data_IF_110261741968
#
_entry.id   IF_110261741968
#
_cell.length_a   1.000
_cell.length_b   1.000
_cell.length_c   1.000
_cell.angle_alpha   90.00
_cell.angle_beta   90.00
_cell.angle_gamma   90.00
#
_symmetry.space_group_name_H-M   'P 1'
#
loop_
_entity.id
_entity.type
_entity.pdbx_description
1 polymer ?
#
# COMPACT_ATOMS: atom_id res chain seq x y z
N UNK A 1 13.51 -19.48 2.72
CA UNK A 1 13.57 -17.81 2.83
C UNK A 1 13.72 -17.20 0.86
N UNK A 2 13.87 -17.59 0.10
CA UNK A 2 14.05 -16.63 -0.96
C UNK A 2 13.02 -16.04 -1.77
N UNK A 3 11.88 -17.12 -1.88
CA UNK A 3 10.53 -16.79 -2.25
C UNK A 3 9.83 -15.79 -1.38
N UNK A 4 9.94 -15.84 0.22
CA UNK A 4 9.35 -15.17 0.98
C UNK A 4 9.63 -13.33 0.77
N UNK A 5 11.14 -13.13 0.73
CA UNK A 5 11.42 -11.92 0.65
C UNK A 5 11.46 -11.75 -0.86
N UNK A 6 10.93 -12.71 -1.89
CA UNK A 6 10.29 -12.21 -3.04
C UNK A 6 9.06 -11.74 -3.07
N UNK A 7 8.19 -12.00 -2.62
CA UNK A 7 6.75 -11.56 -2.00
C UNK A 7 7.01 -10.87 -1.19
N UNK A 8 7.69 -10.73 0.04
CA UNK A 8 7.45 -9.37 0.71
C UNK A 8 7.61 -8.21 0.11
N UNK A 9 8.59 -8.17 -1.19
CA UNK A 9 8.84 -7.07 -1.59
C UNK A 9 8.29 -6.66 -2.75
N UNK A 10 7.83 -7.27 -3.45
CA UNK A 10 6.46 -7.09 -4.68
C UNK A 10 5.02 -6.61 -3.71
N UNK A 11 4.83 -7.23 -2.47
CA UNK A 11 3.74 -6.28 -1.55
C UNK A 11 4.04 -5.23 -1.45
N UNK A 12 5.12 -4.40 -1.30
CA UNK A 12 5.92 -3.47 -0.63
C UNK A 12 6.03 -2.80 -1.98
N UNK A 13 6.46 -3.28 -3.18
CA UNK A 13 6.72 -2.71 -4.26
C UNK A 13 4.94 -2.15 -4.93
N UNK A 14 4.30 -3.10 -4.89
CA UNK A 14 2.97 -2.58 -5.29
C UNK A 14 2.14 -1.74 -3.95
N UNK A 15 2.58 -1.89 -2.67
CA UNK A 15 1.82 -1.12 -1.88
C UNK A 15 2.60 0.61 -1.93
N UNK A 16 3.69 0.67 -2.37
CA UNK A 16 4.35 2.42 -2.59
C UNK A 16 3.67 2.68 -3.97
N UNK A 17 3.59 1.85 -5.15
CA UNK A 17 2.60 2.69 -5.91
C UNK A 17 0.70 2.74 -5.61
N UNK A 18 0.35 2.18 -4.75
CA UNK A 18 -0.77 2.69 -4.38
C UNK A 18 -0.66 3.89 -3.54
N UNK A 19 0.46 4.06 -2.63
CA UNK A 19 0.60 4.77 -1.58
C UNK A 19 1.17 6.32 -2.54
N UNK A 20 1.68 5.99 -3.49
CA UNK A 20 1.59 7.06 -4.58
C UNK A 20 0.55 7.88 -5.61
N UNK A 21 -0.66 6.79 -6.16
CA UNK A 21 -1.82 7.27 -5.86
C UNK A 21 -2.96 8.20 -5.21
N UNK A 22 -2.75 7.43 -3.91
CA UNK A 22 -3.24 7.76 -2.61
C UNK A 22 -3.30 9.48 -2.77
N UNK A 23 -2.01 10.16 -3.16
CA UNK A 23 -1.94 11.51 -3.51
C UNK A 23 -2.66 12.54 -4.29
N UNK A 24 -3.12 11.62 -5.22
CA UNK A 24 -3.53 12.78 -6.54
C UNK A 24 -5.11 13.25 -6.10
N UNK A 25 -6.07 12.53 -4.71
CA UNK A 25 -7.03 13.38 -4.22
C UNK A 25 -6.43 14.19 -3.21
N UNK A 26 -5.35 14.18 -2.31
CA UNK A 26 -5.23 15.33 -1.61
C UNK A 26 -5.06 16.47 -1.93
N UNK A 27 -4.60 17.37 -3.05
CA UNK A 27 -4.81 18.43 -4.00
C UNK A 27 -6.26 19.02 -4.21
N UNK A 28 -6.75 19.13 -2.73
CA UNK A 28 -8.32 20.17 -3.02
C UNK A 28 -8.12 20.85 -4.24
N UNK A 29 -8.65 20.64 -4.88
CA UNK A 29 -8.50 22.09 -6.45
C UNK A 29 -7.74 21.82 -7.17
N UNK A 30 -7.24 19.98 -7.50
CA UNK A 30 -6.37 19.77 -8.92
C UNK A 30 -6.77 20.22 -10.33
N UNK A 31 -6.08 20.60 -10.86
CA UNK A 31 -6.59 20.72 -12.23
C UNK A 31 -7.02 19.30 -13.11
N UNK A 32 -6.21 18.27 -12.74
CA UNK A 32 -6.61 17.21 -12.71
C UNK A 32 -8.07 16.29 -12.63
N UNK A 33 -8.54 16.33 -11.45
CA UNK A 33 -9.96 16.43 -11.35
C UNK A 33 -10.94 17.45 -12.09
N UNK A 34 -10.36 18.36 -12.35
CA UNK A 34 -11.15 19.50 -13.47
C UNK A 34 -11.25 18.99 -14.52
N UNK A 35 -10.01 18.67 -15.32
CA UNK A 35 -9.73 17.93 -16.45
C UNK A 35 -10.39 17.21 -17.17
N UNK A 36 -10.46 15.86 -16.18
CA UNK A 36 -11.03 14.39 -16.05
C UNK A 36 -12.76 14.50 -15.81
N UNK A 37 -12.89 16.23 -15.60
CA UNK A 37 -14.53 15.85 -14.99
C UNK A 37 -15.37 14.83 -13.34
N UNK A 38 -14.08 14.89 -12.86
CA UNK A 38 -14.41 13.83 -11.92
C UNK A 38 -15.17 14.24 -11.05
N UNK A 39 -16.51 14.21 -10.10
CA UNK A 39 -16.91 14.58 -9.11
C UNK A 39 -15.78 14.28 -8.07
N UNK A 40 -15.72 15.88 -7.10
CA UNK A 40 -14.29 15.44 -5.50
C UNK A 40 -15.15 13.84 -4.82
N UNK A 41 -16.27 13.81 -4.86
CA UNK A 41 -17.36 12.79 -4.25
C UNK A 41 -16.45 11.65 -4.38
N UNK A 42 -16.63 10.87 -5.80
CA UNK A 42 -16.48 9.35 -6.42
C UNK A 42 -14.10 9.93 -6.17
N UNK A 43 -13.40 10.58 -6.09
CA UNK A 43 -12.40 10.69 -6.02
C UNK A 43 -12.33 10.32 -4.49
N UNK A 44 -12.83 11.15 -3.43
CA UNK A 44 -12.64 10.08 -2.06
C UNK A 44 -13.15 8.90 -2.24
N UNK A 45 -14.10 8.35 -2.82
CA UNK A 45 -14.70 7.21 -2.49
C UNK A 45 -13.73 6.41 -3.64
N UNK A 46 -12.77 6.48 -3.80
CA UNK A 46 -11.52 5.86 -4.65
C UNK A 46 -10.07 5.96 -3.97
N UNK A 47 -10.05 7.15 -3.25
CA UNK A 47 -9.41 7.27 -2.00
C UNK A 47 -9.29 6.44 -0.94
N UNK A 48 -10.40 6.34 -0.80
CA UNK A 48 -10.57 5.42 1.00
C UNK A 48 -10.34 4.33 0.40
N UNK A 49 -11.24 3.32 -0.87
CA UNK A 49 -11.10 2.27 -1.42
C UNK A 49 -9.57 1.70 -1.31
N UNK A 50 -8.76 2.63 -2.19
CA UNK A 50 -7.47 2.49 -2.30
C UNK A 50 -6.37 2.62 -1.13
N UNK A 51 -6.75 3.18 -0.23
CA UNK A 51 -6.64 3.34 1.56
C UNK A 51 -6.09 1.79 1.93
N UNK A 52 -7.71 1.52 1.96
CA UNK A 52 -7.81 -0.09 2.56
C UNK A 52 -6.89 -1.16 1.59
N UNK A 53 -6.90 -0.94 0.72
CA UNK A 53 -6.10 -2.05 -0.57
C UNK A 53 -4.51 -1.69 -0.07
N UNK A 54 -4.01 -0.40 0.04
CA UNK A 54 -2.49 0.03 0.69
C UNK A 54 -2.35 -0.56 2.27
N UNK A 55 -3.19 -0.04 2.96
CA UNK A 55 -2.69 -0.64 4.01
C UNK A 55 -3.08 -2.17 4.25
N UNK A 56 -3.91 -3.16 3.32
CA UNK A 56 -3.76 -4.65 3.46
C UNK A 56 -2.17 -5.07 2.78
N UNK A 57 -1.72 -4.23 1.98
CA UNK A 57 -0.40 -4.49 1.36
C UNK A 57 0.59 -4.52 2.22
N UNK A 58 0.59 -3.36 2.76
CA UNK A 58 1.62 -3.43 3.84
C UNK A 58 1.41 -3.94 5.06
N UNK A 59 0.11 -4.53 5.41
CA UNK A 59 0.07 -5.32 6.59
C UNK A 59 0.79 -6.90 5.99
N UNK A 60 0.29 -7.37 4.78
CA UNK A 60 0.92 -8.54 4.48
C UNK A 60 2.63 -8.57 4.57
N UNK A 61 3.12 -7.53 4.14
CA UNK A 61 4.15 -7.01 3.83
C UNK A 61 5.42 -7.55 5.35
N UNK A 62 4.40 -6.77 6.24
CA UNK A 62 5.05 -7.00 7.35
C UNK A 62 4.72 -8.60 8.09
N UNK A 63 3.84 -9.27 8.18
CA UNK A 63 3.66 -10.58 8.64
C UNK A 63 4.26 -11.38 7.52
N UNK A 64 4.80 -11.24 6.10
CA UNK A 64 5.40 -11.75 5.64
C UNK A 64 7.02 -12.26 6.15
N UNK A 65 7.15 -10.61 6.43
CA UNK A 65 8.94 -10.51 6.96
C UNK A 65 8.89 -11.36 7.96
N UNK A 66 7.90 -11.04 9.31
CA UNK A 66 7.58 -11.12 10.51
C UNK A 66 7.62 -12.76 10.64
N UNK A 67 7.15 -13.96 10.14
CA UNK A 67 6.92 -15.00 9.42
C UNK A 67 8.27 -15.73 8.90
N UNK A 68 8.90 -14.65 8.30
CA UNK A 68 9.90 -15.17 7.96
C UNK A 68 11.45 -15.06 8.77
N UNK A 69 11.31 -14.25 9.62
CA UNK A 69 12.46 -14.29 10.87
C UNK A 69 12.24 -15.25 11.83
N UNK A 70 10.69 -15.50 12.14
CA UNK A 70 10.26 -16.58 12.80
C UNK A 70 11.56 -17.48 12.36
N UNK A 71 10.94 -18.05 11.34
CA UNK A 71 10.82 -19.26 10.83
C UNK A 71 13.19 -19.60 10.83
N UNK A 72 13.41 -18.22 10.22
CA UNK A 72 15.05 -17.91 10.77
C UNK A 72 15.35 -17.23 12.11
N UNK A 73 15.04 -17.50 13.06
CA UNK A 73 15.28 -17.58 14.03
C UNK A 73 15.92 -16.23 14.83
N UNK A 74 15.40 -15.11 13.90
CA UNK A 74 15.94 -13.93 14.03
C UNK A 74 14.89 -12.85 14.79
N UNK A 75 13.59 -13.08 15.29
CA UNK A 75 13.04 -12.89 16.05
C UNK A 75 14.07 -12.38 17.65
N UNK A 76 14.04 -11.69 18.44
CA UNK A 76 14.57 -11.28 19.12
C UNK A 76 14.28 -12.39 20.77
N UNK A 77 14.89 -13.25 21.19
CA UNK A 77 14.35 -14.27 22.36
C UNK A 77 14.71 -13.25 23.18
N UNK A 78 13.71 -12.67 24.44
CA UNK A 78 13.65 -11.83 25.47
C UNK A 78 13.84 -13.13 26.66
#
# INVERSE_FOLDING_TARGET
DLMASYVGRRLAAVGFYCTAFLLIPTARGSLLLRVLDIPFEQAIRYHRRLGHVTLILFTLHGVVFIISWARLGWLPNK
#
